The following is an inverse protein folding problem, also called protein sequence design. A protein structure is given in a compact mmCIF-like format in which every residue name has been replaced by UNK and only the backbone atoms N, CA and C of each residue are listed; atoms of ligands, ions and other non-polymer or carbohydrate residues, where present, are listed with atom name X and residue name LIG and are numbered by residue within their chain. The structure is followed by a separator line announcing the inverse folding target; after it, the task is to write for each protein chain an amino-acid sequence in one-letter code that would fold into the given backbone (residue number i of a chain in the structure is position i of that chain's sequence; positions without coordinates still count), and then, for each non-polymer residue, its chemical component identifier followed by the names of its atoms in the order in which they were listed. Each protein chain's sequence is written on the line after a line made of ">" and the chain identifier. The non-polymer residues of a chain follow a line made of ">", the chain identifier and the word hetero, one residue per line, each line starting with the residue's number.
data_IF_668819866343
#
_entry.id   IF_668819866343
#
_cell.length_a   1.000
_cell.length_b   1.000
_cell.length_c   1.000
_cell.angle_alpha   90.00
_cell.angle_beta   90.00
_cell.angle_gamma   90.00
#
_symmetry.space_group_name_H-M   'P 1'
#
loop_
_entity.id
_entity.type
_entity.pdbx_description
1 polymer ?
#
# COMPACT_ATOMS: atom_id res chain seq x y z
N UNK A 1 14.67 4.66 2.16
CA UNK A 1 13.43 5.18 2.56
C UNK A 1 12.97 4.11 3.24
N UNK A 2 12.33 4.79 4.37
CA UNK A 2 11.28 3.39 5.02
C UNK A 2 9.32 4.06 4.85
N UNK A 3 8.50 3.15 4.40
CA UNK A 3 7.32 3.15 4.18
C UNK A 3 6.65 2.72 5.61
N UNK A 4 6.03 3.77 6.19
CA UNK A 4 4.94 3.24 7.48
C UNK A 4 4.06 2.44 6.88
N UNK A 5 3.53 1.09 7.35
CA UNK A 5 2.33 0.62 7.42
C UNK A 5 1.36 0.98 8.70
N UNK A 6 0.06 0.65 8.73
CA UNK A 6 -0.36 0.90 9.93
C UNK A 6 -0.18 -0.68 10.77
N UNK A 7 -0.66 -1.06 11.66
CA UNK A 7 -1.33 -1.82 13.10
C UNK A 7 -0.94 -3.43 12.16
N UNK A 8 0.34 -4.19 12.47
CA UNK A 8 0.21 -5.20 12.00
C UNK A 8 -0.18 -6.09 11.03
N UNK A 9 0.22 -5.08 9.58
CA UNK A 9 0.06 -5.68 8.65
C UNK A 9 0.64 -7.63 8.17
N UNK A 10 -0.56 -8.13 7.73
CA UNK A 10 -0.58 -9.19 7.60
C UNK A 10 -0.58 -10.27 6.09
N UNK A 11 -0.51 -9.17 4.93
CA UNK A 11 -0.23 -9.84 3.67
C UNK A 11 -0.13 -8.36 2.79
N UNK A 12 0.95 -8.64 2.05
CA UNK A 12 0.92 -7.63 0.53
C UNK A 12 0.57 -8.18 -0.64
N UNK A 13 -0.16 -7.00 -1.35
CA UNK A 13 -0.14 -7.75 -2.49
C UNK A 13 0.65 -6.43 -3.65
N UNK A 14 1.20 -6.79 -4.59
CA UNK A 14 1.60 -6.09 -5.73
C UNK A 14 1.03 -5.88 -6.98
N UNK A 15 0.82 -4.70 -7.54
CA UNK A 15 -0.21 -4.62 -8.90
C UNK A 15 -0.04 -3.25 -9.01
N UNK A 16 -1.06 -2.58 -10.34
CA UNK A 16 -0.97 -1.33 -10.63
C UNK A 16 -2.60 -1.56 -10.31
N UNK A 17 -3.16 -0.88 -9.37
CA UNK A 17 -4.24 -0.35 -8.68
C UNK A 17 -5.29 0.84 -9.12
N UNK A 18 -4.38 1.92 -9.71
CA UNK A 18 -4.76 3.17 -10.12
C UNK A 18 -4.62 3.35 -11.54
N UNK A 19 -4.65 2.21 -12.21
CA UNK A 19 -4.40 2.16 -13.98
C UNK A 19 -3.57 3.09 -14.12
N UNK A 20 -2.45 3.76 -13.60
CA UNK A 20 -1.13 4.40 -14.21
C UNK A 20 0.17 3.27 -15.03
N UNK A 21 -0.32 2.33 -15.21
CA UNK A 21 1.06 1.45 -15.54
C UNK A 21 1.84 1.52 -14.92
N UNK A 22 1.63 1.75 -13.57
CA UNK A 22 3.19 1.48 -12.63
C UNK A 22 2.68 0.83 -11.70
N UNK A 23 3.54 -0.04 -10.75
CA UNK A 23 3.56 -1.07 -9.65
C UNK A 23 3.36 -0.39 -8.43
N UNK A 24 2.17 -0.34 -7.48
CA UNK A 24 1.69 -0.29 -6.42
C UNK A 24 2.22 -1.13 -5.23
N UNK A 25 2.03 -0.86 -4.23
CA UNK A 25 1.69 -1.65 -3.35
C UNK A 25 0.50 -1.90 -2.13
N UNK A 26 -0.11 -2.79 -1.84
CA UNK A 26 -2.16 -2.61 -1.29
C UNK A 26 -1.10 -3.63 0.20
N UNK A 27 -0.99 -3.12 1.57
CA UNK A 27 -1.45 -3.99 2.79
C UNK A 27 -2.75 -4.36 3.43
N UNK A 28 -3.10 -5.63 3.74
CA UNK A 28 -3.90 -5.89 4.69
C UNK A 28 -3.40 -5.89 6.46
N UNK A 29 -3.99 -4.41 6.94
CA UNK A 29 -3.57 -4.57 8.01
C UNK A 29 -4.66 -5.29 8.87
N UNK A 30 -4.38 -6.32 9.83
CA UNK A 30 -5.51 -7.09 10.85
C UNK A 30 -5.56 -6.34 11.93
N UNK A 31 -4.45 -5.51 12.76
CA UNK A 31 -4.29 -4.83 13.75
C UNK A 31 -5.21 -4.00 14.17
N UNK A 32 -5.94 -3.38 13.06
CA UNK A 32 -6.83 -1.86 13.17
C UNK A 32 -8.06 -2.47 11.97
N UNK A 33 -8.08 -3.47 11.24
CA UNK A 33 -9.25 -3.64 10.14
C UNK A 33 -9.50 -2.42 8.92
N UNK A 34 -7.71 -2.31 8.59
CA UNK A 34 -7.89 -1.77 7.11
C UNK A 34 -7.17 -2.19 6.15
N UNK A 35 -7.55 -1.87 4.82
CA UNK A 35 -6.37 -1.86 3.91
C UNK A 35 -5.80 -0.57 3.20
N UNK A 36 -4.30 -0.81 3.06
CA UNK A 36 -3.62 0.62 2.96
C UNK A 36 -3.17 0.50 1.16
N UNK A 37 -2.63 1.56 0.56
CA UNK A 37 -2.18 1.99 -0.20
C UNK A 37 -1.24 2.47 -0.39
N UNK A 38 -0.34 2.05 -1.36
CA UNK A 38 0.92 3.20 -1.48
C UNK A 38 1.42 3.18 -3.27
N UNK A 39 0.85 4.13 -3.94
CA UNK A 39 1.17 4.30 -5.16
C UNK A 39 2.56 4.57 -5.08
N UNK A 40 2.99 3.68 -6.53
CA UNK A 40 4.45 4.18 -6.84
C UNK A 40 4.21 4.92 -7.92
N UNK A 41 5.65 5.53 -8.38
CA UNK A 41 6.77 6.42 -9.37
C UNK A 41 7.11 6.00 -10.24
N UNK A 42 7.53 4.40 -10.79
CA UNK A 42 7.97 4.00 -11.61
C UNK A 42 9.91 4.01 -11.54
N UNK A 43 10.01 4.76 -10.57
CA UNK A 43 11.62 4.58 -9.88
C UNK A 43 11.63 4.12 -8.64
N UNK A 44 10.61 3.39 -8.11
CA UNK A 44 10.76 1.96 -7.32
C UNK A 44 10.55 2.69 -5.93
N UNK A 45 10.38 4.17 -5.89
CA UNK A 45 9.45 4.91 -4.74
C UNK A 45 8.18 5.05 -4.47
N UNK A 46 7.69 4.86 -3.74
CA UNK A 46 6.13 5.27 -3.29
C UNK A 46 5.56 6.42 -2.56
N UNK A 47 4.53 6.19 -2.97
CA UNK A 47 3.44 7.62 -1.97
C UNK A 47 3.65 7.10 -0.37
N UNK A 48 3.55 8.12 0.11
CA UNK A 48 2.77 7.74 1.26
C UNK A 48 1.35 7.30 1.53
N UNK A 49 0.91 6.30 2.25
CA UNK A 49 0.09 5.44 2.90
C UNK A 49 -1.18 6.07 2.44
N UNK A 50 -2.21 5.83 1.71
CA UNK A 50 -3.46 5.83 1.77
C UNK A 50 -4.31 4.68 2.18
N UNK A 51 -5.51 4.82 3.61
CA UNK A 51 -6.09 4.06 3.86
C UNK A 51 -7.29 3.73 4.12
N UNK A 52 -7.63 2.82 4.04
CA UNK A 52 -9.58 2.45 4.12
C UNK A 52 -9.50 1.36 4.78
N UNK A 53 -10.97 1.44 5.00
CA UNK A 53 -11.90 0.82 6.72
C UNK A 53 -12.39 -0.41 5.70
N UNK A 54 -12.80 -1.30 6.01
CA UNK A 54 -12.83 -2.69 5.78
C UNK A 54 -14.09 -2.94 6.14
#
# INVERSE_FOLDING_TARGET
>A
MTYSTDSSPWAIAVGDFNNDTILDIVTANHGNDTVGIFLGWGSGSFSSQKQFST
#
